data_IF_163351083960
#
_entry.id   IF_163351083960
#
_cell.length_a   1.000
_cell.length_b   1.000
_cell.length_c   1.000
_cell.angle_alpha   90.00
_cell.angle_beta   90.00
_cell.angle_gamma   90.00
#
_symmetry.space_group_name_H-M   'P 1'
#
loop_
_entity.id
_entity.type
_entity.pdbx_description
1 polymer ?
#
# COMPACT_ATOMS: atom_id res chain seq x y z
N UNK A 1 -36.72 18.43 27.63
CA UNK A 1 -35.91 19.26 27.12
C UNK A 1 -34.37 19.72 27.59
N UNK A 2 -34.02 18.52 27.94
CA UNK A 2 -32.40 18.76 28.35
C UNK A 2 -31.24 17.84 27.60
N UNK A 3 -31.75 17.10 27.02
CA UNK A 3 -30.57 16.39 25.76
C UNK A 3 -29.50 17.36 25.26
N UNK A 4 -30.60 18.68 24.97
CA UNK A 4 -29.79 19.12 23.78
C UNK A 4 -28.15 19.77 23.93
N UNK A 5 -28.15 20.62 25.54
CA UNK A 5 -26.71 20.70 26.29
C UNK A 5 -25.76 20.04 26.76
N UNK A 6 -26.26 18.42 26.66
CA UNK A 6 -25.06 17.33 26.01
C UNK A 6 -24.72 16.85 24.94
N UNK A 7 -26.05 16.63 23.93
CA UNK A 7 -25.73 16.29 22.73
C UNK A 7 -24.70 17.73 21.58
N UNK A 8 -25.13 18.83 21.90
CA UNK A 8 -24.46 19.69 21.16
C UNK A 8 -23.34 19.99 21.48
N UNK A 9 -22.49 20.11 22.50
CA UNK A 9 -21.01 19.82 22.78
C UNK A 9 -20.17 18.59 22.24
N UNK A 10 -20.75 17.35 22.77
CA UNK A 10 -20.72 15.74 22.42
C UNK A 10 -20.44 15.98 20.59
N UNK A 11 -21.57 16.29 19.99
CA UNK A 11 -21.12 16.44 18.75
C UNK A 11 -20.41 17.30 18.14
N UNK A 12 -19.93 18.83 18.82
CA UNK A 12 -18.78 19.71 18.02
C UNK A 12 -17.39 18.96 18.37
N UNK A 13 -17.50 17.97 19.53
CA UNK A 13 -16.45 17.16 20.08
C UNK A 13 -15.60 16.72 18.84
N UNK A 14 -16.97 15.46 18.42
CA UNK A 14 -16.67 14.50 17.57
C UNK A 14 -16.49 14.75 16.23
N UNK A 15 -17.20 15.99 16.05
CA UNK A 15 -16.96 16.93 14.75
C UNK A 15 -15.53 17.69 14.73
N UNK A 16 -15.04 18.05 15.89
CA UNK A 16 -13.74 18.90 15.63
C UNK A 16 -13.14 17.78 15.60
N UNK A 17 -12.75 16.64 15.87
CA UNK A 17 -12.29 15.20 16.38
C UNK A 17 -11.78 14.40 15.08
N UNK A 18 -13.21 14.28 14.25
CA UNK A 18 -13.18 14.02 12.73
C UNK A 18 -12.05 15.23 12.07
N UNK A 19 -12.58 15.79 12.18
CA UNK A 19 -11.80 17.03 11.39
C UNK A 19 -10.69 16.65 11.59
N UNK A 20 -9.90 17.19 12.72
CA UNK A 20 -8.42 16.90 13.30
C UNK A 20 -7.80 15.90 12.70
N UNK A 21 -8.02 14.48 12.99
CA UNK A 21 -8.19 13.18 12.14
C UNK A 21 -8.14 13.31 10.60
N UNK A 22 -8.99 13.59 9.77
CA UNK A 22 -9.21 14.19 8.34
C UNK A 22 -8.12 14.86 8.09
N UNK A 23 -7.33 16.56 8.28
CA UNK A 23 -6.00 17.41 8.30
C UNK A 23 -5.16 16.08 8.69
N UNK A 24 -4.95 15.79 9.97
CA UNK A 24 -3.73 14.92 10.22
C UNK A 24 -3.53 13.76 9.13
N UNK A 25 -4.68 13.00 8.50
CA UNK A 25 -4.76 11.89 7.49
C UNK A 25 -3.97 12.56 6.29
N UNK A 26 -4.08 13.71 5.91
CA UNK A 26 -3.79 14.92 4.97
C UNK A 26 -2.41 14.99 4.64
N UNK A 27 -1.85 15.11 5.79
CA UNK A 27 -0.79 15.38 6.22
C UNK A 27 0.54 14.38 6.22
N UNK A 28 0.12 13.25 6.34
CA UNK A 28 0.38 12.03 6.44
C UNK A 28 0.85 11.95 5.18
N UNK A 29 2.40 11.83 4.85
CA UNK A 29 3.24 11.17 3.57
C UNK A 29 2.81 9.23 3.18
N UNK A 30 1.92 9.10 3.65
CA UNK A 30 1.47 7.84 3.59
C UNK A 30 0.84 7.78 2.05
N UNK A 31 0.50 8.86 1.55
CA UNK A 31 -0.03 8.82 0.17
C UNK A 31 1.27 8.45 -1.09
N UNK A 32 2.53 8.90 -0.60
CA UNK A 32 3.71 8.79 -1.92
C UNK A 32 4.01 6.97 -2.22
N UNK A 33 3.10 5.92 -0.86
CA UNK A 33 3.60 4.43 -1.43
C UNK A 33 2.13 4.58 -2.20
N UNK A 34 1.20 5.18 -2.21
CA UNK A 34 -0.22 4.69 -2.60
C UNK A 34 0.16 4.89 -4.16
N UNK A 35 1.20 5.81 -4.79
CA UNK A 35 0.92 5.69 -5.82
C UNK A 35 1.84 5.20 -6.66
N UNK A 36 3.25 4.50 -6.40
CA UNK A 36 3.82 3.46 -6.47
C UNK A 36 3.48 1.87 -6.13
N UNK A 37 1.99 1.62 -5.49
CA UNK A 37 1.36 0.49 -5.25
C UNK A 37 0.41 0.19 -6.29
N UNK A 38 -0.48 1.89 -6.96
CA UNK A 38 -1.26 1.79 -7.64
C UNK A 38 -0.14 1.84 -9.50
N UNK A 39 1.32 1.98 -9.11
CA UNK A 39 1.48 1.91 -10.82
C UNK A 39 2.43 0.60 -10.89
N UNK A 40 1.96 -0.29 -10.38
CA UNK A 40 2.27 -1.46 -10.49
C UNK A 40 0.77 -2.29 -10.35
N UNK A 41 -0.10 -2.11 -9.88
CA UNK A 41 -1.41 -2.91 -10.41
C UNK A 41 -1.73 -2.84 -11.22
N UNK A 42 -1.86 -1.21 -12.06
CA UNK A 42 -1.99 -1.32 -13.82
C UNK A 42 -1.85 -1.46 -14.54
N UNK A 43 -0.29 -1.89 -14.27
CA UNK A 43 1.33 -2.06 -15.63
C UNK A 43 1.76 -3.24 -15.03
N UNK A 44 1.89 -3.71 -13.96
CA UNK A 44 2.49 -5.50 -14.29
C UNK A 44 2.04 -6.55 -14.93
N UNK A 45 0.43 -6.15 -15.40
CA UNK A 45 0.11 -7.42 -16.48
C UNK A 45 0.36 -7.38 -17.61
N UNK A 46 1.20 -6.31 -17.86
CA UNK A 46 1.90 -6.26 -19.23
C UNK A 46 3.46 -6.78 -19.14
N UNK A 47 3.93 -6.66 -17.99
CA UNK A 47 5.46 -7.17 -17.54
C UNK A 47 5.41 -8.41 -16.85
N UNK A 48 5.17 -9.43 -17.69
CA UNK A 48 5.03 -10.70 -16.93
C UNK A 48 6.62 -11.16 -18.21
N UNK A 49 7.45 -11.45 -17.66
CA UNK A 49 8.94 -11.79 -18.60
C UNK A 49 8.32 -13.50 -18.83
N UNK A 50 7.61 -13.37 -19.79
CA UNK A 50 7.02 -15.12 -20.13
C UNK A 50 7.87 -15.37 -21.04
N UNK A 51 8.83 -15.47 -20.98
CA UNK A 51 9.59 -16.43 -22.24
C UNK A 51 11.17 -15.81 -21.96
N UNK A 52 11.74 -16.99 -21.02
CA UNK A 52 13.39 -17.35 -21.43
C UNK A 52 12.83 -18.97 -21.96
N UNK A 53 12.95 -19.22 -22.94
CA UNK A 53 12.90 -20.54 -23.74
C UNK A 53 14.11 -21.56 -23.31
N UNK A 54 14.04 -22.61 -23.11
CA UNK A 54 15.00 -23.44 -22.41
C UNK A 54 16.28 -23.79 -23.57
N UNK A 55 17.34 -23.76 -22.11
CA UNK A 55 18.79 -24.04 -22.98
C UNK A 55 19.57 -23.03 -22.46
N UNK A 56 20.74 -24.11 -21.66
CA UNK A 56 22.18 -23.43 -21.80
C UNK A 56 22.70 -23.82 -20.43
N UNK A 57 23.25 -25.19 -20.52
CA UNK A 57 24.13 -25.90 -19.43
C UNK A 57 23.93 -25.62 -18.08
N UNK A 58 23.55 -26.39 -17.74
CA UNK A 58 24.09 -27.50 -16.29
C UNK A 58 24.92 -27.96 -17.08
N UNK A 59 26.38 -27.33 -17.00
CA UNK A 59 27.62 -28.35 -17.10
C UNK A 59 27.24 -29.31 -15.58
N UNK A 60 27.27 -30.70 -15.91
CA UNK A 60 27.86 -31.65 -14.59
C UNK A 60 28.68 -31.51 -14.36
N UNK A 61 28.95 -31.39 -13.28
CA UNK A 61 30.34 -31.57 -12.39
C UNK A 61 31.16 -32.36 -12.68
N UNK A 62 32.12 -32.34 -13.74
CA UNK A 62 32.58 -33.89 -14.26
C UNK A 62 34.47 -33.38 -13.10
N UNK A 63 34.36 -34.74 -12.30
CA UNK A 63 35.80 -35.23 -11.94
C UNK A 63 35.62 -34.32 -10.80
N UNK A 64 36.56 -35.29 -9.64
CA UNK A 64 37.42 -36.06 -9.65
C UNK A 64 37.01 -36.93 -8.31
N UNK A 65 36.98 -38.10 -8.33
CA UNK A 65 37.54 -39.29 -7.32
C UNK A 65 38.76 -39.04 -6.81
N UNK A 66 38.83 -38.75 -5.25
CA UNK A 66 40.44 -38.67 -4.76
C UNK A 66 40.47 -40.34 -4.02
#
# INVERSE_FOLDING_TARGET
MNSLVFLVPIALILGAAALGAFFWSMSSDQYEDLDGAGERILFQDDDRPGSAPLGGRASPPSLLPD
#
